data_IF_862399748303
#
_entry.id   IF_862399748303
#
_cell.length_a   1.000
_cell.length_b   1.000
_cell.length_c   1.000
_cell.angle_alpha   90.00
_cell.angle_beta   90.00
_cell.angle_gamma   90.00
#
_symmetry.space_group_name_H-M   'P 1'
#
loop_
_entity.id
_entity.type
_entity.pdbx_description
1 polymer ?
#
# COMPACT_ATOMS: atom_id res chain seq x y z
N UNK A 1 -19.64 -9.11 -13.63
CA UNK A 1 -18.22 -9.09 -13.55
C UNK A 1 -18.18 -8.40 -12.13
N UNK A 2 -17.71 -7.49 -12.19
CA UNK A 2 -17.42 -6.86 -11.00
C UNK A 2 -17.73 -7.61 -9.49
N UNK A 3 -18.59 -8.19 -9.07
CA UNK A 3 -19.00 -8.85 -8.03
C UNK A 3 -18.71 -10.21 -8.15
N UNK A 4 -18.36 -10.90 -9.23
CA UNK A 4 -17.72 -11.84 -9.72
C UNK A 4 -16.14 -11.86 -9.04
N UNK A 5 -15.63 -10.84 -9.21
CA UNK A 5 -14.23 -10.75 -8.86
C UNK A 5 -14.54 -10.41 -6.92
N UNK A 6 -15.46 -9.10 -7.22
CA UNK A 6 -14.99 -9.10 -5.63
C UNK A 6 -15.74 -10.01 -4.26
N UNK A 7 -16.95 -10.61 -4.61
CA UNK A 7 -17.33 -11.35 -3.58
C UNK A 7 -16.46 -12.49 -3.16
N UNK A 8 -15.61 -13.27 -3.97
CA UNK A 8 -14.87 -14.36 -3.73
C UNK A 8 -13.31 -13.60 -3.10
N UNK A 9 -13.21 -12.13 -3.06
CA UNK A 9 -12.09 -11.64 -2.80
C UNK A 9 -12.58 -11.27 -0.72
N UNK A 10 -13.74 -10.60 -1.16
CA UNK A 10 -14.38 -10.11 0.49
C UNK A 10 -14.10 -11.31 1.08
N UNK A 11 -15.03 -12.45 0.72
CA UNK A 11 -15.23 -13.62 1.42
C UNK A 11 -14.10 -13.81 2.35
N UNK A 12 -12.95 -14.00 1.41
CA UNK A 12 -11.51 -14.27 1.88
C UNK A 12 -10.76 -13.46 2.85
N UNK A 13 -11.82 -11.72 2.50
CA UNK A 13 -11.06 -11.05 3.47
C UNK A 13 -11.53 -10.78 5.09
N UNK A 14 -12.43 -11.93 5.15
CA UNK A 14 -13.57 -12.21 6.39
C UNK A 14 -12.45 -13.15 7.42
N UNK A 15 -11.62 -13.91 6.62
CA UNK A 15 -11.18 -14.75 7.07
C UNK A 15 -10.22 -14.34 8.54
N UNK A 16 -10.19 -14.88 9.66
CA UNK A 16 -8.87 -14.55 10.26
C UNK A 16 -7.41 -14.39 9.26
N UNK A 17 -6.61 -13.34 10.43
CA UNK A 17 -5.39 -13.11 9.71
C UNK A 17 -4.02 -14.55 9.78
N UNK A 18 -4.39 -15.56 10.89
CA UNK A 18 -3.49 -16.32 10.92
C UNK A 18 -4.25 -17.88 9.45
N UNK A 19 -5.51 -18.16 8.96
CA UNK A 19 -6.03 -18.71 7.83
C UNK A 19 -5.36 -17.77 6.58
N UNK A 20 -5.23 -16.52 6.65
CA UNK A 20 -4.62 -15.54 5.41
C UNK A 20 -2.90 -15.88 6.10
N UNK A 21 -2.36 -16.32 6.47
CA UNK A 21 -0.79 -16.36 6.35
C UNK A 21 -0.47 -17.93 5.56
N UNK A 22 -1.53 -18.35 6.13
CA UNK A 22 -1.05 -19.65 5.58
C UNK A 22 -1.35 -19.78 4.51
N UNK A 23 -2.25 -19.10 4.01
CA UNK A 23 -2.32 -18.88 2.13
C UNK A 23 -1.64 -18.23 1.52
N UNK A 24 -0.93 -17.24 2.38
CA UNK A 24 0.29 -16.40 1.90
C UNK A 24 1.54 -17.26 1.73
N UNK A 25 1.72 -18.05 2.73
CA UNK A 25 3.23 -19.14 2.72
C UNK A 25 3.13 -20.28 1.75
N UNK A 26 1.69 -20.81 1.23
CA UNK A 26 1.72 -21.80 0.27
C UNK A 26 1.61 -20.76 -1.15
N UNK A 27 1.22 -19.35 -1.09
CA UNK A 27 1.50 -18.41 -2.15
C UNK A 27 3.00 -17.95 -2.98
N UNK A 28 3.45 -18.11 -1.56
CA UNK A 28 5.12 -17.43 -1.44
C UNK A 28 5.58 -18.74 -2.08
N UNK A 29 5.49 -19.98 -1.65
CA UNK A 29 6.31 -20.86 -2.15
C UNK A 29 5.92 -21.30 -3.67
N UNK A 30 4.37 -20.94 -3.80
CA UNK A 30 3.82 -21.18 -5.60
C UNK A 30 4.74 -20.11 -5.92
N UNK A 31 4.79 -18.81 -6.05
CA UNK A 31 5.74 -17.53 -6.49
C UNK A 31 6.95 -17.47 -6.47
N UNK A 32 7.75 -17.81 -5.47
CA UNK A 32 8.63 -18.72 -5.53
C UNK A 32 9.37 -19.51 -6.23
N UNK A 33 8.94 -20.86 -5.99
CA UNK A 33 9.52 -21.92 -5.84
C UNK A 33 9.01 -22.42 -7.39
N UNK A 34 7.63 -22.09 -7.52
CA UNK A 34 7.43 -22.51 -8.62
C UNK A 34 7.73 -21.99 -10.25
N UNK A 35 7.17 -20.89 -10.05
CA UNK A 35 6.90 -19.59 -10.83
C UNK A 35 8.25 -18.54 -10.86
N UNK A 36 9.42 -18.15 -10.23
CA UNK A 36 10.29 -17.45 -10.06
C UNK A 36 10.06 -15.71 -10.54
N UNK A 37 8.70 -15.73 -10.37
CA UNK A 37 8.18 -14.68 -10.78
C UNK A 37 8.97 -13.28 -10.51
N UNK A 38 9.51 -13.06 -11.59
CA UNK A 38 10.80 -11.24 -11.42
C UNK A 38 12.02 -11.60 -10.24
N UNK A 39 12.66 -12.88 -10.34
CA UNK A 39 13.88 -13.53 -9.26
C UNK A 39 14.98 -12.60 -9.84
N UNK A 40 15.41 -12.54 -11.17
CA UNK A 40 16.23 -11.71 -12.28
C UNK A 40 16.41 -10.40 -11.18
N UNK A 41 15.56 -9.95 -11.80
CA UNK A 41 15.11 -8.48 -11.32
C UNK A 41 15.43 -7.89 -9.92
N UNK A 42 15.05 -9.38 -8.84
CA UNK A 42 14.88 -8.98 -7.39
C UNK A 42 16.33 -9.10 -6.93
N UNK A 43 16.86 -9.76 -8.04
CA UNK A 43 18.32 -9.98 -7.51
C UNK A 43 19.40 -8.94 -8.08
N UNK A 44 19.01 -8.65 -9.15
CA UNK A 44 19.99 -7.48 -9.94
C UNK A 44 19.82 -6.42 -8.92
N UNK A 45 18.42 -6.01 -8.42
CA UNK A 45 18.42 -4.67 -7.41
C UNK A 45 19.25 -5.25 -5.89
N UNK A 46 19.23 -6.43 -5.19
CA UNK A 46 19.94 -6.69 -4.15
C UNK A 46 21.07 -6.62 -4.56
N UNK A 47 21.84 -6.43 -5.83
CA UNK A 47 23.83 -6.48 -5.83
C UNK A 47 23.68 -5.11 -6.02
N UNK A 48 22.82 -4.60 -6.44
CA UNK A 48 23.27 -2.95 -6.41
C UNK A 48 22.98 -2.17 -5.07
N UNK A 49 21.89 -2.79 -4.30
CA UNK A 49 21.59 -2.06 -3.05
C UNK A 49 22.74 -2.94 -1.83
N UNK A 50 23.20 -3.96 -1.55
CA UNK A 50 23.93 -4.93 -1.40
C UNK A 50 25.08 -4.90 -1.47
N UNK A 51 26.00 -4.51 -2.19
CA UNK A 51 27.23 -4.81 -2.77
C UNK A 51 28.00 -5.88 -2.32
N UNK A 52 28.51 -5.09 -1.00
CA UNK A 52 29.14 -5.99 0.07
C UNK A 52 28.65 -7.53 0.41
N UNK A 53 26.97 -8.10 0.03
CA UNK A 53 26.86 -9.05 0.79
C UNK A 53 27.19 -10.33 -0.02
N UNK A 54 27.18 -11.33 0.25
CA UNK A 54 27.52 -12.95 -0.48
C UNK A 54 26.45 -13.32 -1.68
N UNK A 55 26.48 -14.07 -2.75
CA UNK A 55 25.43 -14.45 -3.34
C UNK A 55 24.35 -14.97 -2.46
N UNK A 56 24.94 -15.93 -1.44
CA UNK A 56 24.19 -16.46 -0.57
C UNK A 56 23.15 -15.74 0.40
N UNK A 57 23.74 -14.77 0.89
CA UNK A 57 23.07 -13.58 1.61
C UNK A 57 21.66 -12.96 1.27
N UNK A 58 22.32 -12.57 -0.10
CA UNK A 58 21.16 -11.73 -1.27
C UNK A 58 19.94 -13.20 -1.67
N UNK A 59 20.63 -14.28 -1.62
CA UNK A 59 19.39 -15.55 -1.92
C UNK A 59 18.13 -15.76 -0.26
N UNK A 60 18.82 -15.41 0.50
CA UNK A 60 18.22 -15.21 1.74
C UNK A 60 17.41 -13.79 2.12
N UNK A 61 17.82 -12.55 1.54
CA UNK A 61 16.57 -11.50 1.27
C UNK A 61 16.11 -11.62 0.34
N UNK A 62 16.52 -11.95 -0.71
CA UNK A 62 15.55 -12.55 -1.88
C UNK A 62 14.31 -13.24 -1.54
N UNK A 63 14.55 -14.34 -0.72
CA UNK A 63 13.30 -15.69 -0.25
C UNK A 63 12.57 -14.53 0.72
N UNK A 64 13.08 -13.74 1.49
CA UNK A 64 12.45 -12.82 2.84
C UNK A 64 11.32 -11.80 2.23
N UNK A 65 12.11 -11.19 1.10
CA UNK A 65 11.88 -10.08 0.34
C UNK A 65 10.13 -10.42 0.01
N UNK A 66 10.05 -12.54 -1.30
CA UNK A 66 9.02 -13.17 -1.86
C UNK A 66 8.08 -13.51 -0.96
N UNK A 67 8.31 -13.65 0.31
CA UNK A 67 7.33 -13.83 1.84
C UNK A 67 6.54 -12.48 2.11
N UNK A 68 7.48 -11.46 2.57
CA UNK A 68 6.79 -10.23 2.93
C UNK A 68 6.01 -9.76 1.89
N UNK A 69 6.30 -10.07 0.61
CA UNK A 69 5.45 -8.94 -0.80
C UNK A 69 4.26 -9.86 -0.62
N UNK A 70 4.18 -11.51 -0.64
CA UNK A 70 3.19 -12.19 -1.03
C UNK A 70 1.91 -11.61 0.25
N UNK A 71 2.75 -11.65 1.61
CA UNK A 71 2.46 -11.08 3.19
C UNK A 71 1.48 -9.48 2.30
N UNK A 72 2.29 -8.55 2.25
CA UNK A 72 1.64 -7.36 1.92
C UNK A 72 0.05 -7.29 1.09
N UNK A 73 0.03 -8.54 -0.04
CA UNK A 73 -1.01 -8.71 -0.70
C UNK A 73 -2.06 -9.70 0.26
N UNK A 74 -1.82 -9.60 0.60
CA UNK A 74 -3.15 -10.98 1.55
C UNK A 74 -3.86 -10.03 2.31
N UNK A 75 -2.80 -9.19 3.21
CA UNK A 75 -3.28 -8.03 4.32
C UNK A 75 -3.53 -6.88 3.56
N UNK A 76 -3.28 -6.70 2.29
CA UNK A 76 -4.67 -5.95 1.81
C UNK A 76 -5.42 -6.26 1.52
N UNK A 77 -5.87 -7.37 0.77
CA UNK A 77 -7.47 -8.41 0.84
C UNK A 77 -7.74 -8.03 2.26
N UNK A 78 -7.14 -8.08 3.53
CA UNK A 78 -8.07 -7.67 4.59
C UNK A 78 -8.29 -6.53 4.82
N UNK A 79 -8.20 -5.25 4.50
CA UNK A 79 -8.58 -4.20 4.29
C UNK A 79 -9.47 -3.49 4.14
N UNK A 80 -10.60 -5.19 3.38
CA UNK A 80 -11.72 -4.99 2.43
C UNK A 80 -13.11 -4.84 3.44
N UNK A 81 -12.82 -5.73 4.32
CA UNK A 81 -13.33 -5.87 5.71
C UNK A 81 -13.42 -5.72 7.19
N UNK A 82 -11.56 -5.29 7.45
CA UNK A 82 -10.64 -4.80 8.77
C UNK A 82 -11.93 -3.63 9.19
N UNK A 83 -12.20 -3.28 10.40
CA UNK A 83 -12.39 -2.25 11.20
C UNK A 83 -11.27 -1.08 11.39
N UNK A 84 -11.40 -0.08 12.30
CA UNK A 84 -10.55 1.04 12.74
C UNK A 84 -9.54 0.34 14.01
N UNK A 85 -10.15 -0.34 14.45
CA UNK A 85 -9.63 -0.86 16.25
C UNK A 85 -9.04 -2.09 15.75
N UNK A 86 -9.27 -3.17 14.56
CA UNK A 86 -8.30 -3.80 14.07
C UNK A 86 -6.49 -2.74 13.06
N UNK A 87 -6.85 -2.15 12.46
CA UNK A 87 -5.68 -1.15 12.06
C UNK A 87 -4.83 -0.48 13.55
N UNK A 88 -5.78 -0.15 14.51
CA UNK A 88 -5.49 0.23 16.09
C UNK A 88 -4.54 -0.87 16.35
N UNK A 89 -4.48 -1.91 16.63
CA UNK A 89 -4.42 -3.24 17.30
C UNK A 89 -2.84 -3.73 15.98
N UNK A 90 -3.07 -3.73 14.93
CA UNK A 90 -2.21 -3.59 14.03
C UNK A 90 -0.92 -2.44 13.83
N UNK A 91 -1.41 -2.17 13.40
CA UNK A 91 -0.69 -0.47 12.86
C UNK A 91 -0.32 0.37 14.13
N UNK A 92 0.85 0.88 14.62
CA UNK A 92 1.18 1.35 15.95
C UNK A 92 2.05 2.67 14.78
N UNK A 93 1.41 4.26 14.83
CA UNK A 93 1.96 5.09 14.55
C UNK A 93 2.97 5.83 15.66
N UNK A 94 3.67 6.25 15.50
CA UNK A 94 4.93 6.48 16.39
C UNK A 94 4.77 8.10 15.91
N UNK A 95 5.07 9.42 17.05
CA UNK A 95 5.19 10.24 16.97
C UNK A 95 3.42 11.04 16.25
N UNK A 96 2.39 10.50 16.13
CA UNK A 96 1.16 10.93 16.24
C UNK A 96 0.73 12.28 16.40
N UNK A 97 1.52 12.47 17.31
CA UNK A 97 0.92 14.10 17.89
C UNK A 97 2.03 15.30 17.36
N UNK A 98 2.89 14.93 16.09
CA UNK A 98 3.43 15.83 14.77
C UNK A 98 2.34 16.12 14.35
N UNK A 99 1.55 15.11 13.62
CA UNK A 99 0.73 15.49 12.43
C UNK A 99 -0.92 16.90 13.40
N UNK A 100 -1.02 16.79 14.77
CA UNK A 100 -1.82 17.58 15.60
C UNK A 100 -1.28 18.71 15.48
N UNK A 101 -0.34 18.94 15.88
CA UNK A 101 0.46 19.78 16.07
C UNK A 101 0.00 20.44 14.95
N UNK A 102 1.20 19.86 13.64
CA UNK A 102 0.96 20.64 12.44
C UNK A 102 -0.85 21.26 11.88
N UNK A 103 -1.36 20.58 12.29
CA UNK A 103 -2.79 20.47 12.41
C UNK A 103 -3.36 21.80 12.70
N UNK A 104 -3.27 21.84 14.10
CA UNK A 104 -3.42 23.44 14.70
C UNK A 104 -2.96 24.25 14.72
N UNK A 105 -1.68 24.42 13.69
CA UNK A 105 -0.90 25.66 13.26
C UNK A 105 -2.02 26.04 12.12
N UNK A 106 -2.49 24.88 11.06
CA UNK A 106 -2.72 25.19 9.79
C UNK A 106 -1.86 24.93 8.88
N UNK A 107 -0.93 24.27 9.01
CA UNK A 107 0.04 24.25 7.90
C UNK A 107 -0.65 22.58 6.99
N UNK A 108 -0.64 23.02 5.69
CA UNK A 108 -0.49 21.76 5.12
C UNK A 108 0.90 21.18 4.81
N UNK A 109 0.58 19.50 4.76
CA UNK A 109 1.24 18.81 4.78
C UNK A 109 1.27 17.52 3.82
N UNK A 110 2.82 17.24 3.50
CA UNK A 110 3.19 16.14 2.40
C UNK A 110 4.00 15.50 3.08
N UNK A 111 3.61 14.06 2.92
CA UNK A 111 4.07 12.69 3.94
C UNK A 111 4.74 12.15 2.79
N UNK A 112 5.59 11.39 3.14
CA UNK A 112 6.27 10.49 1.83
C UNK A 112 7.17 9.32 2.25
N UNK A 113 6.34 7.96 1.60
CA UNK A 113 6.56 6.96 2.12
C UNK A 113 7.36 5.88 0.56
N UNK A 114 8.29 4.88 1.20
CA UNK A 114 8.58 4.15 -0.25
C UNK A 114 7.37 2.65 -0.05
N UNK A 115 7.83 2.20 -0.72
CA UNK A 115 7.38 0.64 -1.28
C UNK A 115 7.59 0.22 -0.63
N UNK A 116 7.47 0.09 0.67
CA UNK A 116 8.40 -0.90 1.92
C UNK A 116 7.30 -1.04 2.92
N UNK A 117 7.45 -2.28 3.82
CA UNK A 117 6.82 -2.84 4.28
C UNK A 117 5.29 -2.68 3.64
N UNK A 118 3.92 -2.84 4.94
CA UNK A 118 2.53 -2.87 4.59
C UNK A 118 2.47 -1.54 4.14
N UNK A 119 2.52 -0.80 3.43
CA UNK A 119 2.24 0.54 3.00
C UNK A 119 0.83 0.85 3.00
N UNK A 120 -0.10 -0.38 2.66
CA UNK A 120 -1.62 -0.28 2.46
C UNK A 120 -1.95 0.05 3.54
N UNK A 121 -1.36 -0.81 4.62
CA UNK A 121 -1.71 -0.54 6.20
C UNK A 121 -1.64 0.72 6.59
N UNK A 122 -0.09 1.14 6.36
CA UNK A 122 -0.02 2.44 7.09
C UNK A 122 -0.92 3.43 6.26
N UNK A 123 -1.25 3.55 5.30
CA UNK A 123 -2.08 5.24 4.30
C UNK A 123 -3.33 4.02 5.40
N UNK A 124 -3.96 3.25 5.03
CA UNK A 124 -5.36 3.26 6.15
C UNK A 124 -5.14 3.45 7.25
N UNK A 125 -4.86 3.29 8.12
CA UNK A 125 -4.12 3.56 9.82
C UNK A 125 -3.94 5.08 9.19
N UNK A 126 -3.10 5.50 8.87
CA UNK A 126 -2.81 7.52 8.91
C UNK A 126 -4.72 8.16 8.65
N UNK A 127 -5.24 7.40 7.17
CA UNK A 127 -6.43 8.12 6.89
C UNK A 127 -7.47 8.08 8.08
N UNK A 128 -7.37 6.78 8.97
CA UNK A 128 -8.33 6.63 9.93
C UNK A 128 -8.09 7.26 11.19
N UNK A 129 -7.04 7.96 11.39
CA UNK A 129 -6.35 8.88 12.66
C UNK A 129 -6.19 9.96 12.50
N UNK A 130 -5.97 10.87 11.13
CA UNK A 130 -5.48 12.18 10.98
C UNK A 130 -6.56 12.79 11.44
N UNK A 131 -6.13 13.99 11.44
CA UNK A 131 -7.08 15.31 11.80
C UNK A 131 -7.38 15.75 10.18
N UNK A 132 -6.44 15.61 9.66
CA UNK A 132 -6.29 16.04 7.92
C UNK A 132 -7.40 15.79 6.89
N UNK A 133 -7.93 16.57 5.97
CA UNK A 133 -8.46 16.01 4.67
C UNK A 133 -7.10 14.94 4.48
N UNK A 134 -7.21 14.23 4.13
CA UNK A 134 -6.26 13.23 3.61
C UNK A 134 -5.76 12.57 1.71
N UNK A 135 -5.06 13.55 1.23
CA UNK A 135 -5.23 13.36 -0.60
C UNK A 135 -4.31 12.13 -0.76
N UNK A 136 -4.82 11.03 -0.67
CA UNK A 136 -3.79 9.74 -1.26
C UNK A 136 -3.36 9.80 -2.19
N UNK A 137 -2.45 10.02 -3.31
CA UNK A 137 -2.30 9.59 -4.72
C UNK A 137 -2.10 8.99 -5.10
N UNK A 138 -2.52 8.22 -6.52
CA UNK A 138 -2.71 6.88 -6.69
C UNK A 138 -2.69 6.91 -8.73
N UNK A 139 -2.40 5.67 -8.98
CA UNK A 139 -1.97 5.55 -10.07
C UNK A 139 -3.32 4.44 -10.77
N UNK A 140 -4.08 4.90 -11.27
CA UNK A 140 -5.28 4.10 -12.49
C UNK A 140 -5.01 2.78 -12.62
N UNK A 141 -6.11 1.73 -12.05
CA UNK A 141 -5.18 0.26 -12.49
C UNK A 141 -6.04 0.18 -13.78
N UNK A 142 -5.14 0.01 -14.93
CA UNK A 142 -5.96 -0.87 -15.73
C UNK A 142 -7.31 -1.70 -16.47
N UNK A 143 -7.29 -2.62 -14.93
CA UNK A 143 -8.20 -3.61 -15.11
C UNK A 143 -9.43 -2.42 -14.16
N UNK A 144 -10.80 -2.48 -15.09
CA UNK A 144 -11.77 -1.65 -14.31
C UNK A 144 -12.47 -2.04 -12.78
N UNK A 145 -11.95 -3.42 -12.69
CA UNK A 145 -12.99 -4.14 -12.12
C UNK A 145 -12.15 -3.91 -10.60
N UNK A 146 -10.41 -4.09 -11.15
CA UNK A 146 -9.70 -4.11 -10.09
C UNK A 146 -9.14 -2.56 -9.32
N UNK A 147 -9.33 -1.67 -10.58
CA UNK A 147 -9.61 0.25 -10.09
C UNK A 147 -10.77 0.32 -8.98
N UNK A 148 -12.02 -0.10 -9.31
CA UNK A 148 -12.99 -0.19 -8.14
C UNK A 148 -13.01 -0.23 -6.82
N UNK A 149 -12.18 -1.79 -6.77
CA UNK A 149 -12.00 -2.23 -5.65
C UNK A 149 -11.27 -1.66 -4.86
N UNK A 150 -9.83 -1.49 -5.51
CA UNK A 150 -8.80 -0.54 -4.88
C UNK A 150 -9.36 0.62 -4.27
N UNK A 151 -10.37 1.05 -5.07
CA UNK A 151 -10.66 2.40 -4.75
C UNK A 151 -11.55 2.33 -3.50
N UNK A 152 -12.58 1.43 -3.53
CA UNK A 152 -13.39 1.33 -2.47
C UNK A 152 -12.23 1.03 -1.19
N UNK A 153 -11.72 0.14 -1.35
CA UNK A 153 -10.55 -0.29 -0.27
C UNK A 153 -10.13 0.77 0.40
N UNK A 154 -9.16 1.87 -0.58
CA UNK A 154 -8.45 2.90 -0.20
C UNK A 154 -8.90 3.83 0.24
N UNK A 155 -10.23 4.41 -0.07
CA UNK A 155 -11.39 5.03 0.13
C UNK A 155 -11.77 4.93 1.94
N UNK A 156 -12.29 3.38 1.91
CA UNK A 156 -12.78 3.45 3.36
C UNK A 156 -12.67 4.67 5.14
N UNK A 157 -11.76 4.26 4.83
CA UNK A 157 -11.12 5.70 5.87
C UNK A 157 -11.23 7.15 5.68
N UNK A 158 -12.00 7.60 4.96
CA UNK A 158 -11.84 9.01 3.97
C UNK A 158 -10.82 9.42 3.41
N UNK A 159 -9.99 8.88 2.66
CA UNK A 159 -9.00 9.12 1.61
C UNK A 159 -9.39 9.40 0.33
N UNK A 160 -9.41 10.87 0.03
CA UNK A 160 -9.67 11.20 -1.38
C UNK A 160 -8.35 10.75 -2.05
N UNK A 161 -8.48 10.40 -3.12
CA UNK A 161 -7.93 9.54 -4.19
C UNK A 161 -7.32 10.63 -5.28
N UNK A 162 -6.30 10.97 -5.24
CA UNK A 162 -5.60 11.82 -6.49
C UNK A 162 -4.91 11.29 -7.24
N UNK A 163 -5.81 10.82 -9.10
CA UNK A 163 -5.07 10.52 -9.79
C UNK A 163 -3.57 11.04 -10.09
N UNK A 164 -2.68 10.18 -10.39
CA UNK A 164 -1.54 10.08 -10.88
C UNK A 164 -1.07 11.02 -11.75
N UNK A 165 -2.25 10.64 -12.67
CA UNK A 165 -2.11 11.19 -13.93
C UNK A 165 -2.14 12.45 -14.64
N UNK A 166 -3.35 12.86 -13.48
CA UNK A 166 -3.76 14.78 -13.80
C UNK A 166 -3.94 14.92 -12.34
N UNK A 167 -2.39 15.27 -11.30
CA UNK A 167 -2.53 15.35 -10.09
C UNK A 167 -2.93 16.83 -10.22
N UNK A 168 -2.10 17.31 -11.05
CA UNK A 168 -1.81 19.21 -10.83
C UNK A 168 -3.75 19.34 -10.88
N UNK A 169 -4.66 19.21 -11.83
CA UNK A 169 -5.96 19.53 -11.55
C UNK A 169 -6.79 19.03 -10.71
N UNK A 170 -6.44 17.09 -10.54
CA UNK A 170 -7.55 16.78 -9.19
C UNK A 170 -7.36 18.00 -8.20
N UNK A 171 -5.87 18.48 -7.47
CA UNK A 171 -5.71 19.00 -6.71
C UNK A 171 -6.65 20.44 -6.70
N UNK A 172 -7.13 20.91 -7.39
CA UNK A 172 -7.38 22.25 -7.52
C UNK A 172 -8.69 22.23 -6.42
N UNK A 173 -9.53 21.49 -6.33
CA UNK A 173 -10.62 21.56 -5.56
C UNK A 173 -10.39 21.52 -3.65
N UNK A 174 -9.30 21.12 -3.89
CA UNK A 174 -8.68 21.09 -2.43
C UNK A 174 -7.64 21.81 -1.99
N UNK A 175 -7.20 22.90 -2.92
CA UNK A 175 -6.76 24.08 -2.55
C UNK A 175 -6.40 24.92 -1.62
N UNK A 176 -8.11 25.19 -0.82
CA UNK A 176 -7.77 25.86 0.42
C UNK A 176 -7.94 25.40 1.57
N UNK A 177 -8.30 23.87 1.15
CA UNK A 177 -8.53 22.60 2.33
C UNK A 177 -7.49 22.67 3.14
N UNK A 178 -7.15 22.63 4.39
CA UNK A 178 -6.30 21.83 5.65
C UNK A 178 -6.14 20.47 5.17
N UNK A 179 -5.35 19.90 4.26
CA UNK A 179 -4.88 18.57 3.62
C UNK A 179 -3.51 17.91 4.24
N UNK A 180 -3.59 16.63 4.01
CA UNK A 180 -1.75 15.95 4.25
C UNK A 180 -2.27 15.32 3.18
N UNK A 181 -1.70 15.58 2.22
CA UNK A 181 -1.16 14.52 0.97
C UNK A 181 0.04 13.82 1.17
N UNK A 182 -0.19 12.60 0.67
CA UNK A 182 0.14 11.26 0.86
C UNK A 182 1.28 10.94 -0.66
N UNK A 183 2.55 10.39 -0.64
CA UNK A 183 2.62 10.13 -1.54
C UNK A 183 3.91 9.21 -1.16
N UNK A 184 3.61 7.63 -2.35
CA UNK A 184 4.22 6.42 -2.16
C UNK A 184 5.61 7.22 -3.29
N UNK A 185 6.91 7.60 -2.95
CA UNK A 185 7.82 8.49 -3.82
C UNK A 185 9.43 7.86 -4.00
N UNK A 186 9.29 6.41 -4.06
CA UNK A 186 10.95 5.73 -4.25
C UNK A 186 11.34 5.44 -6.04
N UNK A 187 9.93 5.47 -6.44
CA UNK A 187 9.98 5.24 -7.60
C UNK A 187 9.74 5.98 -9.28
N UNK A 188 10.72 6.00 -10.26
CA UNK A 188 10.98 6.59 -11.18
C UNK A 188 9.68 6.79 -11.77
N UNK A 189 8.89 8.48 -12.00
CA UNK A 189 8.16 8.55 -11.95
C UNK A 189 7.59 7.79 -13.96
N UNK A 190 6.60 7.29 -13.74
CA UNK A 190 6.28 6.68 -15.30
C UNK A 190 5.58 8.09 -16.22
N UNK A 191 5.52 7.53 -17.81
CA UNK A 191 5.36 8.09 -18.72
C UNK A 191 3.67 8.69 -18.46
N UNK A 192 3.89 9.98 -18.54
CA UNK A 192 2.48 10.17 -18.45
C UNK A 192 1.54 10.43 -19.61
N UNK A 193 1.92 9.82 -21.02
CA UNK A 193 1.74 9.77 -22.02
C UNK A 193 0.58 8.24 -22.32
N UNK A 194 1.23 7.14 -21.49
CA UNK A 194 0.85 6.09 -21.90
C UNK A 194 -0.05 5.22 -21.36
#
# INVERSE_FOLDING_TARGET
MYYLIYGPIYLLSLLPLRILYVIADFLYAVLYYLVGYRKKVVMNNLTIAFPEKSNAERTRISKQFYKNFVDTFIETIKLLSCSKEFLAKHVKVKNDHILQKLYDNKQKVQVHLGHNFNWEYANARIAATTPYMFLGVYMPISNKHFDRMFRKLRSRFGTILIPATDMKRAMIPYRNELYLLGLVADQVPGDIQR
#
